data_IF_765865726551
#
_entry.id   IF_765865726551
#
_cell.length_a   1.000
_cell.length_b   1.000
_cell.length_c   1.000
_cell.angle_alpha   90.00
_cell.angle_beta   90.00
_cell.angle_gamma   90.00
#
_symmetry.space_group_name_H-M   'P 1'
#
loop_
_entity.id
_entity.type
_entity.pdbx_description
1 polymer ?
#
# COMPACT_ATOMS: atom_id res chain seq x y z
N UNK A 1 -6.03 1.89 -11.44
CA UNK A 1 -5.06 1.40 -9.96
C UNK A 1 -5.46 0.44 -9.61
N UNK A 2 -4.51 -0.34 -9.82
CA UNK A 2 -4.93 -1.65 -8.86
C UNK A 2 -5.28 -1.22 -7.51
N UNK A 3 -6.08 -2.22 -6.70
CA UNK A 3 -6.59 -2.51 -4.89
C UNK A 3 -5.77 -2.23 -4.04
N UNK A 4 -4.71 -2.81 -4.41
CA UNK A 4 -3.34 -3.50 -3.31
C UNK A 4 -2.71 -1.60 -2.97
N UNK A 5 -2.57 -1.13 -4.26
CA UNK A 5 -2.14 0.57 -4.10
C UNK A 5 -2.78 0.75 -2.67
N UNK A 6 -3.79 1.36 -3.16
CA UNK A 6 -4.73 1.80 -2.02
C UNK A 6 -4.84 1.58 -0.64
N UNK A 7 -5.29 -0.14 -0.59
CA UNK A 7 -4.90 -0.91 0.70
C UNK A 7 -3.24 -0.44 1.36
N UNK A 8 -2.53 -0.48 0.52
CA UNK A 8 -1.05 -0.42 1.09
C UNK A 8 -0.84 1.47 1.56
N UNK A 9 -1.78 2.77 1.26
CA UNK A 9 -1.84 3.52 1.28
C UNK A 9 -2.74 3.71 2.60
N UNK A 10 -3.87 3.35 2.90
CA UNK A 10 -4.07 2.97 4.47
C UNK A 10 -3.09 2.60 5.29
N UNK A 11 -2.66 1.25 4.93
CA UNK A 11 -1.47 0.97 6.08
C UNK A 11 -0.63 2.15 6.22
N UNK A 12 -0.39 2.88 5.53
CA UNK A 12 0.81 4.19 5.45
C UNK A 12 0.06 5.34 6.03
N UNK A 13 -1.49 5.39 6.29
CA UNK A 13 -2.38 6.32 6.61
C UNK A 13 -2.29 5.70 8.38
N UNK A 14 -2.46 4.75 8.71
CA UNK A 14 -2.65 4.19 9.76
C UNK A 14 -1.28 4.43 10.72
N UNK A 15 -0.13 4.17 10.19
CA UNK A 15 1.00 4.47 10.69
C UNK A 15 1.30 5.56 11.19
N UNK A 16 1.46 5.78 12.81
CA UNK A 16 1.59 7.15 13.29
C UNK A 16 2.72 8.33 12.63
N UNK A 17 4.04 7.21 12.83
CA UNK A 17 5.57 7.58 12.45
C UNK A 17 5.12 8.25 10.71
N UNK A 18 4.77 7.22 9.84
CA UNK A 18 4.30 7.46 8.83
C UNK A 18 3.30 9.00 8.22
N UNK A 19 2.42 9.44 9.36
CA UNK A 19 1.74 10.75 9.32
C UNK A 19 2.59 11.49 10.08
N UNK A 20 3.14 11.25 10.87
CA UNK A 20 4.72 12.67 11.67
C UNK A 20 4.88 12.98 10.38
N UNK A 21 5.66 12.19 9.40
CA UNK A 21 6.95 12.51 8.69
C UNK A 21 5.97 12.89 7.10
N UNK A 22 4.88 12.90 6.82
CA UNK A 22 4.36 13.96 5.80
C UNK A 22 3.18 14.59 5.86
N UNK A 23 2.59 14.23 6.93
CA UNK A 23 1.48 14.97 7.45
C UNK A 23 -0.02 14.87 6.50
N UNK A 24 -1.45 14.83 7.27
CA UNK A 24 -2.15 14.86 6.37
C UNK A 24 -2.94 16.09 5.99
N UNK A 25 -3.37 15.39 4.62
CA UNK A 25 -3.47 14.35 4.16
C UNK A 25 -2.38 13.92 3.09
N UNK A 26 -2.20 12.37 2.97
CA UNK A 26 -1.32 11.83 2.58
C UNK A 26 -2.30 11.05 1.30
N UNK A 27 -1.45 11.43 0.24
CA UNK A 27 -2.18 10.94 -1.04
C UNK A 27 -1.20 10.04 -2.62
N UNK A 28 -1.78 9.53 -3.05
CA UNK A 28 -0.81 9.07 -4.05
C UNK A 28 -0.70 9.91 -4.78
N UNK A 29 0.71 9.76 -5.51
CA UNK A 29 0.99 11.04 -6.77
C UNK A 29 1.09 9.96 -8.10
N UNK A 30 1.54 11.08 -9.14
CA UNK A 30 2.09 10.29 -10.65
C UNK A 30 3.01 10.90 -10.27
N UNK A 31 4.17 10.00 -10.55
CA UNK A 31 5.92 9.94 -10.52
C UNK A 31 6.07 10.51 -11.91
N UNK A 32 6.07 12.06 -11.82
CA UNK A 32 6.28 13.06 -12.55
C UNK A 32 7.88 12.64 -13.52
N UNK A 33 8.57 11.67 -13.06
CA UNK A 33 9.52 11.60 -14.09
C UNK A 33 9.33 9.67 -14.56
N UNK A 34 9.47 9.14 -15.58
CA UNK A 34 9.16 7.96 -16.29
C UNK A 34 9.43 6.94 -15.40
N UNK A 35 10.14 7.01 -14.33
CA UNK A 35 10.45 5.56 -13.28
C UNK A 35 8.65 5.08 -12.99
N UNK A 36 8.60 3.94 -13.88
CA UNK A 36 7.64 3.22 -14.19
C UNK A 36 7.20 2.45 -12.85
N UNK A 37 5.41 3.31 -12.21
CA UNK A 37 5.01 2.11 -10.89
C UNK A 37 5.68 0.45 -11.06
N UNK A 38 6.32 0.53 -10.68
CA UNK A 38 7.22 -1.27 -10.95
C UNK A 38 6.16 -1.82 -10.82
N UNK A 39 5.45 -2.94 -11.12
CA UNK A 39 4.77 -3.90 -10.47
C UNK A 39 4.91 -5.28 -11.09
N UNK A 40 5.66 -6.05 -10.51
CA UNK A 40 6.10 -7.63 -10.71
C UNK A 40 5.46 -7.90 -10.16
N UNK A 41 5.05 -9.42 -11.02
CA UNK A 41 4.68 -10.76 -10.04
C UNK A 41 5.60 -11.48 -10.60
N UNK A 42 5.72 -12.96 -9.46
CA UNK A 42 6.87 -13.58 -9.35
C UNK A 42 6.02 -14.72 -8.33
N UNK A 43 7.24 -15.85 -8.85
CA UNK A 43 6.58 -17.20 -8.44
C UNK A 43 7.89 -17.56 -7.31
N UNK A 44 7.57 -18.31 -5.94
CA UNK A 44 9.02 -18.80 -5.46
C UNK A 44 8.45 -19.52 -4.48
N UNK A 45 9.19 -21.30 -4.98
CA UNK A 45 8.62 -22.41 -4.43
C UNK A 45 7.14 -22.67 -4.60
N UNK A 46 6.68 -22.43 -5.79
CA UNK A 46 5.15 -22.28 -5.54
C UNK A 46 4.59 -21.30 -5.24
N UNK A 47 4.65 -20.69 -4.28
CA UNK A 47 3.93 -19.69 -4.01
C UNK A 47 3.78 -18.18 -4.76
N UNK A 48 2.95 -17.15 -4.79
CA UNK A 48 3.37 -16.10 -5.58
C UNK A 48 2.95 -14.84 -5.13
N UNK A 49 3.73 -13.96 -5.94
CA UNK A 49 4.13 -12.72 -4.98
C UNK A 49 4.06 -11.40 -5.66
N UNK A 50 3.56 -10.42 -5.38
CA UNK A 50 3.87 -9.25 -6.04
C UNK A 50 4.84 -8.42 -5.22
N UNK A 51 5.43 -7.54 -6.32
CA UNK A 51 6.08 -6.36 -5.78
C UNK A 51 5.93 -4.88 -6.45
N UNK A 52 5.36 -3.85 -6.03
CA UNK A 52 5.15 -2.94 -6.19
C UNK A 52 5.56 -1.58 -5.77
N UNK A 53 6.03 -0.53 -6.71
CA UNK A 53 6.39 0.41 -5.69
C UNK A 53 5.58 1.97 -6.46
N UNK A 54 5.21 3.04 -5.74
CA UNK A 54 4.49 3.84 -6.30
C UNK A 54 4.85 5.38 -4.74
N UNK A 55 4.58 6.55 -5.62
CA UNK A 55 4.91 8.09 -5.26
C UNK A 55 3.78 8.30 -4.08
N UNK A 56 3.72 8.38 -2.88
CA UNK A 56 3.48 9.35 -1.88
C UNK A 56 3.62 10.68 -1.61
N UNK A 57 2.78 11.81 -1.15
CA UNK A 57 2.93 12.90 -0.88
C UNK A 57 1.87 13.22 0.24
N UNK A 58 2.93 14.07 1.26
CA UNK A 58 1.43 15.22 2.19
C UNK A 58 2.01 16.35 2.28
N UNK A 59 1.62 17.32 2.80
CA UNK A 59 2.08 18.48 2.99
C UNK A 59 3.72 19.03 3.54
N UNK A 60 3.81 17.97 4.38
CA UNK A 60 5.55 18.08 4.54
C UNK A 60 6.44 17.41 3.60
N UNK A 61 6.20 16.49 3.15
CA UNK A 61 7.22 15.27 2.62
C UNK A 61 6.58 14.96 1.04
N UNK A 62 6.94 14.11 0.33
CA UNK A 62 7.27 13.43 -0.76
C UNK A 62 8.65 11.79 -0.33
N UNK A 63 7.12 10.88 -0.91
CA UNK A 63 8.36 10.05 -0.77
C UNK A 63 7.82 8.70 -1.42
N UNK A 64 8.78 7.63 -2.07
CA UNK A 64 8.40 6.39 -2.22
C UNK A 64 7.94 5.23 -1.43
N UNK A 65 6.57 4.45 -2.02
CA UNK A 65 6.52 3.09 -0.93
C UNK A 65 6.69 2.08 -1.73
N UNK A 66 7.34 1.13 -1.06
CA UNK A 66 7.73 -0.24 -1.81
C UNK A 66 6.93 -0.78 -1.05
N UNK A 67 6.69 -1.78 -1.81
CA UNK A 67 5.85 -2.95 -1.33
C UNK A 67 6.03 -4.30 -1.63
N UNK A 68 5.99 -5.34 -1.31
CA UNK A 68 6.31 -6.78 -1.45
C UNK A 68 5.06 -7.41 -0.91
N UNK A 69 3.92 -8.24 -1.16
CA UNK A 69 2.96 -9.02 -1.04
C UNK A 69 2.98 -10.61 -1.36
N UNK A 70 3.15 -11.59 -0.47
CA UNK A 70 2.51 -13.02 -1.15
C UNK A 70 1.15 -13.21 -1.03
N UNK A 71 0.48 -13.88 -2.13
CA UNK A 71 -0.64 -14.37 -2.44
C UNK A 71 -1.12 -15.51 -2.10
N UNK A 72 -1.58 -15.78 -0.66
CA UNK A 72 -2.54 -16.59 -0.02
C UNK A 72 -3.41 -17.08 0.19
N UNK A 73 -4.26 -18.21 -0.22
CA UNK A 73 -5.67 -18.57 -0.15
C UNK A 73 -6.60 -17.04 -0.50
N UNK A 74 -6.07 -16.25 -1.95
CA UNK A 74 -6.46 -15.15 -2.11
C UNK A 74 -6.73 -13.94 -1.34
N UNK A 75 -5.82 -13.99 -0.41
CA UNK A 75 -5.28 -12.98 0.81
C UNK A 75 -3.90 -12.58 -0.26
N UNK A 76 -3.94 -11.26 0.35
CA UNK A 76 -2.32 -10.81 0.18
C UNK A 76 -1.84 -10.42 1.92
N UNK A 77 -0.59 -10.93 1.93
CA UNK A 77 0.01 -10.94 3.39
C UNK A 77 1.37 -10.21 3.15
N UNK A 78 1.74 -8.79 3.34
CA UNK A 78 2.93 -8.09 3.17
C UNK A 78 4.08 -8.83 3.95
N UNK A 79 4.48 -8.96 2.98
CA UNK A 79 5.89 -9.94 3.47
C UNK A 79 7.05 -8.20 3.95
N UNK A 80 7.01 -7.51 2.69
CA UNK A 80 7.35 -6.22 3.22
C UNK A 80 6.78 -4.99 2.67
N UNK A 81 7.11 -3.77 3.37
CA UNK A 81 5.98 -2.77 3.23
C UNK A 81 7.27 -1.35 3.94
N UNK A 82 7.52 -0.98 3.08
CA UNK A 82 8.56 0.51 3.67
C UNK A 82 8.69 1.81 2.71
N UNK A 83 8.43 2.78 3.35
CA UNK A 83 8.61 3.95 2.83
C UNK A 83 9.80 4.93 2.74
N UNK A 84 10.38 5.24 1.81
CA UNK A 84 11.66 5.96 1.37
C UNK A 84 11.03 7.16 1.16
N UNK A 85 12.01 8.35 2.42
CA UNK A 85 11.43 9.54 1.94
C UNK A 85 12.92 10.19 1.76
N UNK A 86 13.67 10.75 0.71
CA UNK A 86 14.49 11.61 0.51
C UNK A 86 15.03 12.34 1.50
N UNK A 87 16.35 12.24 1.73
CA UNK A 87 16.86 13.05 2.80
C UNK A 87 16.42 12.95 4.48
N UNK A 88 15.51 12.39 4.46
CA UNK A 88 14.94 11.44 6.06
C UNK A 88 14.88 10.23 6.50
N UNK A 89 15.27 8.96 5.19
CA UNK A 89 15.57 7.77 5.34
C UNK A 89 14.37 7.12 5.02
N UNK A 90 14.86 5.49 5.52
CA UNK A 90 13.64 4.76 5.32
C UNK A 90 13.03 3.90 6.36
N UNK A 91 11.85 3.66 6.04
CA UNK A 91 10.63 3.31 7.43
C UNK A 91 9.79 2.72 6.83
N UNK A 92 10.18 1.19 7.73
CA UNK A 92 9.19 0.29 7.64
C UNK A 92 7.86 0.17 8.17
N UNK A 93 7.05 0.05 7.57
CA UNK A 93 5.38 0.32 7.98
C UNK A 93 5.06 -1.14 8.60
N UNK A 94 4.09 -0.67 9.90
CA UNK A 94 3.76 -1.78 10.34
C UNK A 94 2.27 -2.55 9.49
N UNK A 95 2.36 -3.35 8.58
CA UNK A 95 1.23 -4.11 8.55
C UNK A 95 1.12 -4.86 8.86
N UNK A 96 -0.16 -4.89 9.78
CA UNK A 96 -0.87 -6.08 10.41
C UNK A 96 -1.43 -6.76 8.93
N UNK A 97 -1.39 -8.58 8.94
CA UNK A 97 -1.72 -8.95 8.44
C UNK A 97 -3.58 -8.66 8.09
N UNK A 98 -3.89 -7.87 7.29
CA UNK A 98 -5.46 -7.39 7.42
C UNK A 98 -6.38 -8.16 6.11
N UNK A 99 -7.22 -8.70 6.39
CA UNK A 99 -7.96 -9.62 5.64
C UNK A 99 -8.55 -9.02 4.93
N UNK A 100 -7.91 -8.58 3.45
CA UNK A 100 -8.47 -8.01 2.70
C UNK A 100 -9.68 -8.15 1.77
N UNK A 101 -10.29 -8.96 2.66
CA UNK A 101 -11.51 -9.60 2.27
C UNK A 101 -12.58 -8.10 3.08
N UNK A 102 -12.71 -8.21 4.32
CA UNK A 102 -13.42 -7.19 5.00
C UNK A 102 -13.58 -5.90 4.43
N UNK A 103 -13.22 -5.36 3.73
CA UNK A 103 -14.04 -4.11 3.18
C UNK A 103 -14.59 -4.06 1.85
N UNK A 104 -14.69 -5.75 1.04
CA UNK A 104 -15.68 -5.93 -0.22
C UNK A 104 -17.15 -6.49 0.84
N UNK A 105 -16.92 -6.92 2.23
CA UNK A 105 -18.24 -7.21 2.83
C UNK A 105 -19.36 -5.63 2.88
N UNK A 106 -18.56 -4.75 3.66
CA UNK A 106 -19.44 -3.21 3.60
C UNK A 106 -19.38 -2.84 2.09
N UNK A 107 -19.00 -3.07 1.30
CA UNK A 107 -19.27 -2.26 0.00
C UNK A 107 -21.03 -3.08 -0.77
N UNK A 108 -20.94 -4.26 -0.07
CA UNK A 108 -22.04 -4.69 -0.74
C UNK A 108 -23.06 -5.24 0.27
N UNK A 109 -22.98 -5.48 1.31
CA UNK A 109 -23.73 -5.35 2.37
C UNK A 109 -24.61 -4.05 2.68
N UNK A 110 -23.86 -2.67 2.13
CA UNK A 110 -24.74 -1.20 2.10
C UNK A 110 -25.09 -1.09 0.94
N UNK A 111 -25.72 -2.22 -0.41
CA UNK A 111 -26.41 -2.20 -1.41
C UNK A 111 -27.62 -3.05 -1.15
N UNK A 112 -27.52 -4.32 -0.50
CA UNK A 112 -28.43 -4.69 -0.27
C UNK A 112 -29.43 -4.09 0.82
N UNK A 113 -29.29 -3.11 1.44
CA UNK A 113 -30.07 -2.76 2.80
C UNK A 113 -31.19 -1.62 2.28
N UNK A 114 -30.77 -1.43 1.00
CA UNK A 114 -31.60 -0.04 0.73
C UNK A 114 -32.88 -0.99 -0.38
N UNK A 115 -33.52 -1.88 -0.39
CA UNK A 115 -34.82 -2.15 -1.24
C UNK A 115 -35.94 -2.36 -0.17
#
# INVERSE_FOLDING_TARGET
>A
MPQVYRDTLIHCKKDNKIVGIFGEPIKIIRQKNRIVHSHRYYKVKGESYEEFTFDIAGPKAKGLVHANVKKVNNEYEYTNLHVTVSKVGRFKVESKVENLRDRYKYKYESVIQTY
#
